data_IF_659081491011
#
_entry.id   IF_659081491011
#
_cell.length_a   1.000
_cell.length_b   1.000
_cell.length_c   1.000
_cell.angle_alpha   90.00
_cell.angle_beta   90.00
_cell.angle_gamma   90.00
#
_symmetry.space_group_name_H-M   'P 1'
#
loop_
_entity.id
_entity.type
_entity.pdbx_description
1 polymer ?
#
# COMPACT_ATOMS: atom_id res chain seq x y z
N UNK A 1 32.93 -4.85 -31.87
CA UNK A 1 31.29 -4.87 -31.97
C UNK A 1 30.88 -5.54 -30.66
N UNK A 2 31.63 -7.12 -30.25
CA UNK A 2 30.80 -7.78 -29.47
C UNK A 2 30.49 -6.68 -27.73
N UNK A 3 31.89 -6.30 -27.29
CA UNK A 3 32.02 -5.82 -26.26
C UNK A 3 30.81 -4.75 -26.14
N UNK A 4 30.34 -3.91 -27.17
CA UNK A 4 29.86 -2.87 -27.24
C UNK A 4 28.13 -3.60 -26.37
N UNK A 5 28.14 -4.17 -27.47
CA UNK A 5 26.32 -5.35 -27.00
C UNK A 5 26.12 -5.43 -25.90
N UNK A 6 27.35 -6.27 -25.19
CA UNK A 6 26.95 -6.43 -23.80
C UNK A 6 27.25 -5.32 -22.61
N UNK A 7 28.06 -4.53 -23.16
CA UNK A 7 27.86 -3.24 -22.25
C UNK A 7 25.93 -2.46 -22.63
N UNK A 8 25.40 -2.48 -23.35
CA UNK A 8 24.34 -1.89 -23.71
C UNK A 8 22.98 -2.81 -22.82
N UNK A 9 23.73 -4.48 -23.03
CA UNK A 9 22.61 -5.22 -22.18
C UNK A 9 22.33 -4.86 -20.89
N UNK A 10 23.61 -4.43 -20.49
CA UNK A 10 24.14 -4.34 -19.05
C UNK A 10 23.37 -3.06 -18.47
N UNK A 11 23.63 -1.88 -19.48
CA UNK A 11 22.68 -0.79 -19.36
C UNK A 11 20.85 -1.07 -19.16
N UNK A 12 20.82 -2.01 -20.17
CA UNK A 12 19.12 -2.08 -20.50
C UNK A 12 18.56 -3.21 -19.20
N UNK A 13 19.09 -3.83 -18.64
CA UNK A 13 19.32 -4.63 -17.62
C UNK A 13 19.08 -4.03 -16.30
N UNK A 14 20.46 -2.77 -16.00
CA UNK A 14 20.28 -2.23 -14.91
C UNK A 14 18.84 -0.79 -14.96
N UNK A 15 18.68 -0.47 -15.64
CA UNK A 15 17.48 0.32 -16.19
C UNK A 15 15.90 0.22 -15.34
N UNK A 16 16.26 -1.33 -16.14
CA UNK A 16 14.91 -2.07 -15.90
C UNK A 16 14.26 -2.14 -14.49
N UNK A 17 15.63 -2.51 -13.70
CA UNK A 17 15.69 -2.88 -12.29
C UNK A 17 15.25 -1.71 -11.27
N UNK A 18 15.54 -0.41 -12.03
CA UNK A 18 15.34 1.17 -10.88
C UNK A 18 13.52 1.04 -11.75
N UNK A 19 12.72 0.79 -12.57
CA UNK A 19 11.39 1.03 -13.02
C UNK A 19 10.15 0.17 -12.21
N UNK A 20 10.80 -0.52 -11.27
CA UNK A 20 9.51 -1.52 -10.29
C UNK A 20 10.12 -1.64 -9.12
N UNK A 21 9.37 -0.32 -8.56
CA UNK A 21 9.28 0.07 -7.02
C UNK A 21 8.11 -0.68 -6.34
N UNK A 22 7.10 -1.31 -7.42
CA UNK A 22 5.90 -2.18 -6.40
C UNK A 22 6.01 -2.96 -7.20
N UNK A 23 6.63 -4.23 -6.46
CA UNK A 23 6.27 -5.66 -7.60
C UNK A 23 5.54 -6.08 -7.84
N UNK A 24 5.23 -6.73 -9.19
CA UNK A 24 4.22 -7.28 -10.10
C UNK A 24 3.54 -8.22 -9.25
N UNK A 25 1.67 -7.74 -9.63
CA UNK A 25 1.44 -9.03 -8.30
C UNK A 25 0.89 -9.15 -7.08
N UNK A 26 1.63 -7.73 -7.02
CA UNK A 26 0.61 -6.90 -5.43
C UNK A 26 -0.33 -6.15 -5.30
N UNK A 27 -0.99 -6.17 -4.23
CA UNK A 27 -1.59 -5.81 -4.18
C UNK A 27 -1.72 -4.26 -3.84
N UNK A 28 -2.64 -3.42 -4.40
CA UNK A 28 -2.45 -1.84 -4.48
C UNK A 28 -3.35 -1.04 -4.35
N UNK A 29 -3.33 -0.32 -3.15
CA UNK A 29 -4.04 0.53 -3.27
C UNK A 29 -4.03 1.74 -3.74
N UNK A 30 -4.70 2.49 -4.71
CA UNK A 30 -4.35 3.90 -5.64
C UNK A 30 -5.59 4.84 -5.34
N UNK A 31 -4.47 6.04 -4.61
CA UNK A 31 -5.36 6.96 -4.58
C UNK A 31 -5.44 8.21 -5.82
N UNK A 32 -6.37 9.19 -6.10
CA UNK A 32 -6.33 9.88 -6.92
C UNK A 32 -5.93 11.46 -5.62
N UNK A 33 -4.49 11.98 -5.07
CA UNK A 33 -4.59 12.90 -4.75
C UNK A 33 -4.92 14.19 -4.84
N UNK A 34 -4.95 15.07 -3.87
CA UNK A 34 -5.41 16.60 -4.30
C UNK A 34 -4.27 17.32 -3.88
N UNK A 35 -3.14 16.99 -4.07
CA UNK A 35 -1.65 17.34 -3.76
C UNK A 35 -1.26 18.15 -5.37
N UNK A 36 -0.40 19.34 -4.99
CA UNK A 36 -0.13 20.01 -6.20
C UNK A 36 1.29 19.53 -6.98
N UNK A 37 1.96 18.98 -6.34
CA UNK A 37 3.52 18.49 -6.45
C UNK A 37 3.77 16.76 -5.75
N UNK A 38 4.50 15.85 -6.55
CA UNK A 38 5.27 15.06 -5.56
C UNK A 38 5.74 15.37 -4.46
N UNK A 39 6.39 16.50 -4.51
CA UNK A 39 7.75 16.81 -3.48
C UNK A 39 6.45 16.99 -2.13
N UNK A 40 5.80 17.74 -2.59
CA UNK A 40 4.35 18.64 -1.25
C UNK A 40 4.09 16.98 -0.78
N UNK A 41 3.38 16.47 -1.50
CA UNK A 41 2.46 14.95 -1.55
C UNK A 41 3.67 14.14 -0.57
N UNK A 42 4.82 14.13 -0.80
CA UNK A 42 5.31 13.32 0.28
C UNK A 42 6.10 14.15 1.53
N UNK A 43 6.11 14.82 1.53
CA UNK A 43 6.35 16.17 2.50
C UNK A 43 5.11 16.38 4.23
N UNK A 44 4.07 16.34 2.94
CA UNK A 44 3.20 16.15 3.94
C UNK A 44 2.48 14.77 4.36
N UNK A 45 2.78 13.79 3.68
CA UNK A 45 2.39 12.32 4.07
C UNK A 45 3.31 12.17 5.24
N UNK A 46 5.00 12.28 4.78
CA UNK A 46 6.01 11.93 5.64
C UNK A 46 5.69 12.49 7.36
N UNK A 47 5.34 13.76 7.49
CA UNK A 47 5.08 14.72 8.39
C UNK A 47 3.47 13.85 9.15
N UNK A 48 2.73 13.49 8.39
CA UNK A 48 1.27 12.54 8.76
C UNK A 48 2.08 11.63 9.69
N UNK A 49 2.41 10.59 9.00
CA UNK A 49 3.13 9.51 9.51
C UNK A 49 3.67 9.67 10.61
N UNK A 50 4.98 10.57 10.62
CA UNK A 50 6.07 11.02 11.95
C UNK A 50 4.98 11.20 13.14
N UNK A 51 3.85 11.87 12.66
CA UNK A 51 3.37 12.79 14.32
C UNK A 51 2.29 11.98 14.58
N UNK A 52 1.84 10.31 14.25
CA UNK A 52 1.01 9.55 14.45
C UNK A 52 1.76 8.31 14.70
N UNK A 53 3.22 8.88 15.10
CA UNK A 53 4.05 7.59 15.70
C UNK A 53 4.58 6.34 14.94
N UNK A 54 4.29 6.95 13.02
CA UNK A 54 5.05 5.56 12.38
C UNK A 54 6.40 6.43 11.90
N UNK A 55 7.05 5.55 12.11
CA UNK A 55 8.54 5.81 11.81
C UNK A 55 8.61 5.76 10.12
N UNK A 56 9.47 6.63 9.40
CA UNK A 56 10.35 6.19 7.95
C UNK A 56 11.50 5.68 8.00
N UNK A 57 11.48 4.19 7.14
CA UNK A 57 12.91 3.78 6.71
C UNK A 57 13.63 3.97 5.99
N UNK A 58 12.49 4.32 4.63
CA UNK A 58 13.26 4.69 3.29
C UNK A 58 12.58 5.87 3.28
N UNK A 59 13.06 7.15 2.43
CA UNK A 59 12.24 8.31 2.12
C UNK A 59 13.51 8.85 0.73
N UNK A 60 12.54 8.88 -0.71
CA UNK A 60 13.57 9.03 -1.57
C UNK A 60 12.10 10.44 -2.04
N UNK A 61 12.76 11.54 -2.18
CA UNK A 61 11.93 13.12 -2.34
C UNK A 61 12.00 12.99 -3.40
N UNK A 62 13.24 12.80 -4.60
CA UNK A 62 13.29 13.16 -5.88
C UNK A 62 12.19 12.09 -7.10
N UNK A 63 12.26 10.85 -6.24
CA UNK A 63 11.48 10.07 -6.64
C UNK A 63 9.99 9.63 -6.72
N UNK A 64 9.66 10.44 -5.75
CA UNK A 64 8.12 10.10 -4.78
C UNK A 64 8.12 8.70 -4.34
N UNK A 65 9.03 8.10 -3.50
CA UNK A 65 9.23 6.76 -2.68
C UNK A 65 9.57 7.30 -1.37
N UNK A 66 8.95 6.56 -0.62
CA UNK A 66 8.69 6.29 1.07
C UNK A 66 8.41 4.98 1.37
N UNK A 67 8.82 4.25 2.30
CA UNK A 67 8.79 3.11 3.04
C UNK A 67 8.80 3.46 4.75
N UNK A 68 7.99 3.10 5.27
CA UNK A 68 7.50 3.05 6.54
C UNK A 68 8.43 2.19 7.30
N UNK A 69 8.91 2.62 8.24
CA UNK A 69 9.46 1.52 9.38
C UNK A 69 8.66 0.80 9.52
N UNK A 70 8.33 -0.50 10.79
CA UNK A 70 7.61 -1.62 11.10
C UNK A 70 6.73 -0.96 12.14
N UNK A 71 5.38 -1.32 12.13
CA UNK A 71 4.53 -0.17 12.72
C UNK A 71 3.38 -1.33 13.11
N UNK A 72 3.03 -1.48 14.33
CA UNK A 72 2.19 -2.86 15.15
C UNK A 72 0.77 -2.16 14.77
N UNK A 73 -0.55 -2.75 14.19
CA UNK A 73 -1.72 -2.61 14.25
C UNK A 73 -2.13 -3.75 14.60
N UNK A 74 -2.89 -3.83 16.18
CA UNK A 74 -3.99 -5.07 16.48
C UNK A 74 -2.68 -6.54 16.57
N UNK A 75 -1.87 -6.20 16.87
CA UNK A 75 -1.09 -7.43 16.98
C UNK A 75 0.22 -8.31 15.63
N UNK A 76 0.12 -7.23 14.44
CA UNK A 76 0.19 -7.62 13.67
C UNK A 76 1.43 -6.84 13.27
N UNK A 77 2.79 -6.66 12.81
CA UNK A 77 3.52 -5.97 12.35
C UNK A 77 3.22 -5.56 10.63
N UNK A 78 3.45 -4.26 10.48
CA UNK A 78 3.18 -4.12 8.30
C UNK A 78 4.46 -3.15 8.86
N UNK A 79 4.59 -2.83 7.41
CA UNK A 79 5.81 -2.04 6.34
C UNK A 79 5.14 -1.77 5.70
N UNK A 80 4.52 -0.34 5.17
CA UNK A 80 4.00 0.06 4.10
C UNK A 80 5.08 0.68 3.13
N UNK A 81 5.07 0.70 2.44
CA UNK A 81 5.33 1.34 0.96
C UNK A 81 4.49 2.32 -0.08
N UNK A 82 4.56 4.07 0.14
CA UNK A 82 3.93 4.65 -0.67
C UNK A 82 4.92 5.53 -2.22
N UNK A 83 4.10 5.07 -2.98
CA UNK A 83 4.59 5.85 -4.52
C UNK A 83 3.91 6.43 -5.24
N UNK A 84 4.45 7.67 -5.19
CA UNK A 84 3.83 9.29 -5.84
C UNK A 84 4.13 9.10 -7.12
N UNK A 85 3.43 9.29 -8.09
CA UNK A 85 3.47 9.48 -9.26
C UNK A 85 2.67 10.62 -10.32
N UNK A 86 3.32 11.87 -11.06
CA UNK A 86 2.32 12.34 -11.83
C UNK A 86 1.47 11.91 -12.73
N UNK A 87 0.43 11.54 -12.86
CA UNK A 87 -0.51 10.95 -14.54
C UNK A 87 -1.73 12.21 -14.92
N UNK A 88 -1.18 12.38 -16.02
CA UNK A 88 -2.31 13.57 -16.57
C UNK A 88 -2.88 14.48 -15.90
N UNK A 89 -1.96 15.09 -15.18
CA UNK A 89 -1.59 16.64 -14.46
C UNK A 89 -2.15 16.18 -12.90
N UNK A 90 -2.57 15.16 -12.40
CA UNK A 90 -2.88 14.95 -11.20
C UNK A 90 -2.07 13.68 -10.54
N UNK A 91 -1.46 13.94 -9.49
CA UNK A 91 -0.82 12.91 -8.29
C UNK A 91 -1.42 12.35 -7.82
N UNK A 92 -1.13 10.53 -8.44
CA UNK A 92 -1.32 9.48 -7.48
C UNK A 92 -0.53 8.54 -6.61
N UNK A 93 -1.47 8.81 -5.58
CA UNK A 93 -0.33 7.84 -4.62
C UNK A 93 -0.47 6.37 -4.73
N UNK A 94 0.07 5.44 -4.87
CA UNK A 94 0.35 4.23 -4.59
C UNK A 94 0.73 3.21 -3.39
N UNK A 95 -0.14 2.91 -2.99
CA UNK A 95 0.24 2.31 -1.37
C UNK A 95 0.46 0.76 -1.37
N UNK A 96 1.25 -0.17 -0.88
CA UNK A 96 1.72 -1.54 -0.86
C UNK A 96 1.88 -1.61 0.29
N UNK A 97 2.32 -3.28 0.51
CA UNK A 97 3.15 -3.42 1.74
C UNK A 97 3.43 -4.89 2.29
N UNK A 98 4.09 -5.05 3.55
CA UNK A 98 4.13 -6.38 3.99
C UNK A 98 3.95 -6.75 5.19
N UNK A 99 3.52 -7.34 5.71
CA UNK A 99 3.47 -7.56 7.29
C UNK A 99 4.31 -8.90 7.65
N UNK A 100 4.43 -9.04 9.01
CA UNK A 100 5.13 -10.19 9.79
C UNK A 100 4.02 -10.23 10.82
N UNK A 101 3.26 -11.64 10.93
CA UNK A 101 2.44 -12.33 12.21
C UNK A 101 3.34 -11.88 13.76
N UNK A 102 4.50 -11.84 14.06
CA UNK A 102 5.13 -12.01 14.93
C UNK A 102 5.06 -13.69 15.54
N UNK A 103 4.46 -14.64 14.96
CA UNK A 103 4.45 -15.67 15.30
C UNK A 103 5.92 -16.43 15.33
N UNK A 104 6.46 -17.07 16.40
CA UNK A 104 7.84 -17.42 16.35
C UNK A 104 7.73 -18.94 16.58
N UNK A 105 8.04 -19.62 15.64
CA UNK A 105 7.53 -21.47 15.64
C UNK A 105 9.19 -22.03 16.07
N UNK A 106 8.89 -21.95 17.30
CA UNK A 106 9.98 -23.42 18.10
C UNK A 106 10.23 -24.48 17.94
N UNK A 107 10.50 -24.55 16.47
CA UNK A 107 11.33 -26.46 16.41
C UNK A 107 12.15 -26.93 16.75
N UNK A 108 12.29 -27.15 18.28
CA UNK A 108 13.09 -27.92 18.79
C UNK A 108 13.95 -26.83 19.51
N UNK A 109 15.64 -26.58 18.86
CA UNK A 109 16.48 -25.59 19.17
C UNK A 109 16.48 -24.50 18.00
N UNK A 110 15.89 -24.91 16.95
CA UNK A 110 15.92 -23.96 15.89
C UNK A 110 14.43 -22.52 15.83
N UNK A 111 15.04 -21.16 16.12
CA UNK A 111 13.86 -20.36 16.30
C UNK A 111 13.84 -20.38 14.66
N UNK A 112 12.57 -19.95 13.98
CA UNK A 112 12.28 -20.04 12.63
C UNK A 112 11.35 -18.81 12.55
N UNK A 113 12.06 -17.25 12.47
CA UNK A 113 10.89 -15.89 12.45
C UNK A 113 10.34 -16.29 10.82
N UNK A 114 8.70 -15.80 11.04
CA UNK A 114 7.96 -15.63 10.39
C UNK A 114 8.77 -14.84 9.14
N UNK A 115 8.32 -15.26 7.90
CA UNK A 115 8.60 -14.31 6.80
C UNK A 115 7.62 -13.40 6.52
N UNK A 116 8.29 -11.88 6.18
CA UNK A 116 7.23 -11.15 5.83
C UNK A 116 6.62 -11.52 4.50
N UNK A 117 5.13 -11.42 4.90
CA UNK A 117 4.01 -11.89 3.54
C UNK A 117 3.53 -10.34 3.11
N UNK A 118 3.26 -10.35 1.81
CA UNK A 118 2.82 -9.47 1.25
C UNK A 118 1.01 -9.00 2.27
N UNK A 119 0.84 -7.85 1.91
CA UNK A 119 -0.48 -7.48 2.42
C UNK A 119 -1.61 -7.35 1.13
N UNK A 120 -2.77 -8.29 1.32
CA UNK A 120 -3.65 -9.13 0.69
C UNK A 120 -4.77 -7.98 0.35
N UNK A 121 -5.98 -8.21 -0.54
CA UNK A 121 -7.32 -7.44 -0.43
C UNK A 121 -8.01 -8.45 0.05
N UNK A 122 -8.15 -9.43 0.35
CA UNK A 122 -8.85 -11.06 0.63
C UNK A 122 -8.43 -11.85 1.86
N UNK A 123 -8.84 -11.29 3.12
CA UNK A 123 -8.70 -12.12 4.11
C UNK A 123 -10.19 -12.91 4.36
N UNK A 124 -10.26 -13.77 5.00
CA UNK A 124 -11.23 -14.03 5.81
C UNK A 124 -11.41 -13.20 7.22
N UNK A 125 -12.54 -12.91 7.54
CA UNK A 125 -12.43 -11.56 8.48
C UNK A 125 -12.02 -12.64 9.95
N UNK A 126 -11.43 -11.41 10.71
CA UNK A 126 -10.36 -12.05 11.86
C UNK A 126 -8.99 -13.10 11.63
N UNK A 127 -9.00 -12.77 10.11
CA UNK A 127 -7.51 -13.16 10.04
C UNK A 127 -6.77 -12.01 9.73
N UNK A 128 -5.24 -12.27 10.29
CA UNK A 128 -4.09 -11.00 9.99
C UNK A 128 -3.74 -10.88 8.65
N UNK A 129 -3.88 -11.32 7.70
CA UNK A 129 -4.12 -10.99 6.26
C UNK A 129 -5.19 -9.77 6.58
N UNK A 130 -6.72 -9.45 6.73
CA UNK A 130 -7.58 -8.74 7.14
C UNK A 130 -7.05 -7.85 7.78
N UNK A 131 -6.57 -7.57 9.29
CA UNK A 131 -5.84 -7.03 9.91
C UNK A 131 -4.68 -5.87 9.05
N UNK A 132 -3.82 -6.96 8.81
CA UNK A 132 -2.72 -5.97 7.72
C UNK A 132 -3.39 -5.54 6.65
N UNK A 133 -4.75 -5.60 6.15
CA UNK A 133 -4.94 -4.90 5.12
C UNK A 133 -5.70 -3.63 5.45
N UNK A 134 -6.48 -3.63 6.81
CA UNK A 134 -7.30 -2.45 7.78
C UNK A 134 -5.96 -1.55 8.08
N UNK A 135 -4.79 -1.69 8.30
CA UNK A 135 -3.28 -1.22 8.56
C UNK A 135 -3.16 -0.34 7.47
N UNK A 136 -3.03 -0.94 6.28
CA UNK A 136 -2.72 -0.01 4.86
C UNK A 136 -4.36 0.72 4.54
N UNK A 137 -5.11 0.49 4.76
CA UNK A 137 -6.38 1.47 4.26
C UNK A 137 -6.16 2.85 5.48
N UNK A 138 -5.89 2.39 6.69
CA UNK A 138 -5.39 3.24 8.02
C UNK A 138 -4.53 4.17 7.35
N UNK A 139 -3.33 3.77 6.97
CA UNK A 139 -2.33 4.26 6.23
C UNK A 139 -2.88 5.46 5.08
N UNK A 140 -3.94 4.78 3.56
CA UNK A 140 -4.83 5.06 2.86
C UNK A 140 -5.24 6.58 3.28
N UNK A 141 -6.42 6.49 4.56
CA UNK A 141 -7.19 7.46 4.97
C UNK A 141 -6.10 8.25 5.55
N UNK A 142 -4.83 8.23 5.81
CA UNK A 142 -3.87 9.74 6.05
C UNK A 142 -4.00 10.58 5.02
N UNK A 143 -3.68 9.93 4.14
CA UNK A 143 -3.26 11.06 2.38
C UNK A 143 -4.53 11.32 2.34
N UNK A 144 -4.78 13.05 2.04
CA UNK A 144 -5.59 13.56 1.24
C UNK A 144 -5.72 13.29 -0.35
N UNK A 145 -7.14 12.89 -0.50
CA UNK A 145 -7.39 11.76 -1.68
C UNK A 145 -8.90 12.14 -2.31
N UNK A 146 -9.15 12.50 -3.38
CA UNK A 146 -10.22 12.16 -3.91
C UNK A 146 -11.20 11.13 -4.25
N UNK A 147 -10.31 10.19 -4.43
CA UNK A 147 -10.85 8.96 -4.83
C UNK A 147 -9.89 7.33 -4.23
N UNK A 148 -10.50 6.73 -4.05
CA UNK A 148 -9.86 5.13 -4.01
C UNK A 148 -10.03 4.36 -4.69
N UNK A 149 -9.10 3.35 -5.46
CA UNK A 149 -9.40 2.43 -6.00
C UNK A 149 -8.30 1.04 -5.55
N UNK A 150 -9.10 0.23 -5.95
CA UNK A 150 -7.90 -1.29 -5.27
C UNK A 150 -7.52 -1.82 -6.95
N UNK A 151 -6.43 -2.32 -6.65
CA UNK A 151 -5.92 -3.51 -7.79
C UNK A 151 -5.40 -4.66 -7.09
N UNK A 152 -6.14 -5.60 -7.81
CA UNK A 152 -5.19 -6.95 -7.23
C UNK A 152 -4.51 -7.73 -8.68
N UNK A 153 -2.89 -8.04 -7.90
CA UNK A 153 -2.50 -8.00 -8.95
C UNK A 153 -1.85 -7.73 -9.95
N UNK A 154 -2.47 -6.51 -9.88
CA UNK A 154 -2.57 -5.39 -11.06
C UNK A 154 -3.29 -4.57 -12.00
N UNK A 155 -4.87 -6.01 -11.33
CA UNK A 155 -5.69 -5.23 -12.38
C UNK A 155 -6.78 -5.19 -11.54
N UNK A 156 -7.80 -4.34 -11.96
CA UNK A 156 -8.89 -4.00 -11.25
C UNK A 156 -9.62 -5.25 -10.76
N UNK A 157 -9.99 -5.12 -9.15
CA UNK A 157 -11.07 -6.26 -9.38
C UNK A 157 -12.23 -6.16 -9.62
N UNK A 158 -12.01 -7.65 -10.30
CA UNK A 158 -13.28 -7.77 -11.10
C UNK A 158 -14.61 -7.80 -10.31
N UNK A 159 -15.37 -7.12 -11.19
CA UNK A 159 -17.03 -6.86 -10.22
C UNK A 159 -17.74 -8.31 -10.08
N UNK A 160 -18.06 -9.24 -8.70
CA UNK A 160 -18.66 -9.78 -9.25
C UNK A 160 -20.11 -10.15 -9.45
N UNK A 161 -20.23 -10.34 -10.24
CA UNK A 161 -21.68 -10.41 -10.30
C UNK A 161 -22.38 -11.69 -10.06
N UNK A 162 -23.45 -11.39 -9.06
CA UNK A 162 -24.01 -12.44 -8.66
C UNK A 162 -24.90 -13.21 -9.75
N UNK A 163 -25.12 -14.31 -9.35
CA UNK A 163 -25.24 -15.83 -9.86
C UNK A 163 -26.81 -15.02 -11.26
N UNK A 164 -27.06 -13.90 -10.92
CA UNK A 164 -28.81 -13.66 -11.35
C UNK A 164 -28.27 -12.24 -12.35
N UNK A 165 -26.57 -12.13 -12.04
CA UNK A 165 -26.11 -10.88 -13.67
C UNK A 165 -26.34 -9.73 -12.29
N UNK A 166 -26.68 -9.48 -11.20
CA UNK A 166 -26.56 -8.56 -10.56
C UNK A 166 -25.46 -8.09 -10.15
N UNK A 167 -24.96 -6.57 -9.81
CA UNK A 167 -24.15 -5.85 -9.31
C UNK A 167 -23.94 -6.39 -7.70
N UNK A 168 -23.01 -7.28 -7.65
CA UNK A 168 -22.79 -7.22 -6.32
C UNK A 168 -22.07 -6.18 -5.84
N UNK A 169 -23.13 -5.41 -4.66
CA UNK A 169 -23.41 -4.22 -4.10
C UNK A 169 -22.04 -4.36 -2.91
N UNK A 170 -20.82 -4.74 -3.40
CA UNK A 170 -19.62 -4.27 -2.14
C UNK A 170 -19.21 -2.87 -1.75
N UNK A 171 -20.33 -2.15 -2.38
CA UNK A 171 -20.23 -0.78 -1.59
C UNK A 171 -20.45 -1.10 0.10
N UNK A 172 -19.29 -1.69 0.74
CA UNK A 172 -19.69 -1.21 2.21
C UNK A 172 -19.87 0.49 2.14
N UNK A 173 -20.78 0.39 2.56
CA UNK A 173 -21.39 1.84 2.98
C UNK A 173 -20.49 2.32 3.94
N UNK A 174 -19.64 2.80 4.03
CA UNK A 174 -18.33 3.17 5.04
C UNK A 174 -19.33 3.89 6.15
N UNK A 175 -20.49 3.09 6.65
CA UNK A 175 -21.33 3.72 7.99
C UNK A 175 -19.82 4.75 8.88
N UNK A 176 -20.10 5.92 8.57
CA UNK A 176 -18.55 6.70 9.20
C UNK A 176 -19.26 6.98 10.34
N UNK A 177 -18.57 6.63 11.59
CA UNK A 177 -19.07 6.23 13.03
C UNK A 177 -18.55 7.20 13.51
N UNK A 178 -18.39 8.37 13.15
CA UNK A 178 -17.73 10.11 13.63
C UNK A 178 -18.88 11.19 13.04
N UNK A 179 -19.68 11.06 12.40
CA UNK A 179 -20.70 11.57 11.94
C UNK A 179 -22.35 11.46 12.14
N UNK A 180 -22.45 10.85 12.78
CA UNK A 180 -23.83 11.16 13.90
C UNK A 180 -23.95 11.75 15.09
N UNK A 181 -23.68 12.82 15.97
CA UNK A 181 -23.94 13.46 16.72
C UNK A 181 -23.95 14.86 16.21
N UNK A 182 -25.08 15.46 15.42
CA UNK A 182 -25.65 16.88 15.61
C UNK A 182 -27.03 16.50 15.81
N UNK A 183 -27.38 16.64 17.62
CA UNK A 183 -28.73 17.69 17.27
C UNK A 183 -30.22 17.01 17.37
N UNK A 184 -30.93 16.44 18.67
CA UNK A 184 -32.29 17.52 18.63
C UNK A 184 -32.89 16.97 20.05
N UNK A 185 -33.13 17.34 20.93
CA UNK A 185 -33.53 18.71 21.79
C UNK A 185 -33.28 18.41 23.25
#
# INVERSE_FOLDING_TARGET
MKKLASLLCILIISLSVFAQQIPRGANVIILKTNYSSVEEAITIVSKKLLSSGIGIALLNEKVGFLTTGPFTHTGVSNEVTIYFETKDSVIYAKLSGVFRTGLELNFGYSRVSDKPSSISYIGQRGSLIRTAWEALERIAQMIDHSTIEFTINGEKPKEELDRKGRKKKDNIDLEDPLYSRETTY
#
